data_IF_575782963003
#
_entry.id   IF_575782963003
#
_cell.length_a   1.000
_cell.length_b   1.000
_cell.length_c   1.000
_cell.angle_alpha   90.00
_cell.angle_beta   90.00
_cell.angle_gamma   90.00
#
_symmetry.space_group_name_H-M   'P 1'
#
loop_
_entity.id
_entity.type
_entity.pdbx_description
1 polymer ?
#
# COMPACT_ATOMS: atom_id res chain seq x y z
N UNK A 1 11.16 23.69 -15.88
CA UNK A 1 12.08 22.50 -16.03
C UNK A 1 11.09 21.47 -14.74
N UNK A 2 10.64 20.25 -15.61
CA UNK A 2 10.18 18.87 -15.01
C UNK A 2 10.68 18.71 -13.88
N UNK A 3 11.09 18.53 -12.74
CA UNK A 3 12.02 18.06 -11.70
C UNK A 3 11.19 16.23 -11.83
N UNK A 4 12.00 15.66 -12.62
CA UNK A 4 11.48 13.99 -12.87
C UNK A 4 12.26 13.57 -11.39
N UNK A 5 10.83 12.89 -10.92
CA UNK A 5 10.89 12.31 -9.32
C UNK A 5 12.30 11.45 -9.59
N UNK A 6 13.07 10.83 -8.56
CA UNK A 6 14.32 9.76 -8.17
C UNK A 6 13.80 9.10 -8.30
N UNK A 7 14.69 7.99 -8.68
CA UNK A 7 14.29 6.12 -8.57
C UNK A 7 14.09 6.35 -7.40
N UNK A 8 14.50 6.49 -6.20
CA UNK A 8 14.59 6.39 -5.05
C UNK A 8 12.98 6.61 -4.35
N UNK A 9 12.79 8.04 -4.84
CA UNK A 9 11.28 8.70 -4.63
C UNK A 9 9.97 7.79 -5.22
N UNK A 10 10.45 7.48 -6.08
CA UNK A 10 9.01 6.78 -6.95
C UNK A 10 9.16 5.23 -6.39
N UNK A 11 9.95 4.84 -5.88
CA UNK A 11 10.41 3.21 -5.27
C UNK A 11 9.59 3.67 -3.47
N UNK A 12 9.67 4.64 -3.38
CA UNK A 12 8.99 5.16 -1.66
C UNK A 12 7.58 5.43 -2.09
N UNK A 13 7.20 6.30 -3.62
CA UNK A 13 5.64 6.73 -3.46
C UNK A 13 5.25 5.52 -3.65
N UNK A 14 5.98 4.39 -4.55
CA UNK A 14 5.07 3.08 -4.58
C UNK A 14 4.91 2.25 -3.00
N UNK A 15 5.83 2.38 -2.21
CA UNK A 15 6.10 2.03 -0.30
C UNK A 15 4.26 2.36 0.31
N UNK A 16 4.84 3.83 0.23
CA UNK A 16 3.36 4.43 0.63
C UNK A 16 1.90 4.07 -0.10
N UNK A 17 1.95 3.84 -1.41
CA UNK A 17 0.70 3.53 -2.18
C UNK A 17 0.30 2.07 -1.62
N UNK A 18 1.08 1.30 -1.33
CA UNK A 18 0.70 -0.04 -1.17
C UNK A 18 0.00 0.04 0.63
N UNK A 19 0.97 1.01 1.17
CA UNK A 19 0.35 1.30 2.80
C UNK A 19 -1.02 1.50 2.38
N UNK A 20 -1.22 2.46 2.09
CA UNK A 20 -2.22 3.47 1.89
C UNK A 20 -3.74 2.45 1.34
N UNK A 21 -3.18 1.58 0.24
CA UNK A 21 -4.49 0.76 0.28
C UNK A 21 -4.94 -0.04 0.73
N UNK A 22 -3.74 -1.06 1.93
CA UNK A 22 -4.26 -1.35 3.07
C UNK A 22 -5.02 -0.95 4.05
N UNK A 23 -4.67 0.60 4.23
CA UNK A 23 -5.37 1.38 5.33
C UNK A 23 -7.03 1.29 4.91
N UNK A 24 -7.26 1.20 3.71
CA UNK A 24 -8.19 1.60 2.66
C UNK A 24 -9.10 0.43 2.96
N UNK A 25 -8.85 -0.49 2.41
CA UNK A 25 -8.90 -2.05 3.02
C UNK A 25 -9.46 -2.36 4.12
N UNK A 26 -8.81 -2.08 5.00
CA UNK A 26 -8.60 -2.31 6.52
C UNK A 26 -10.04 -1.14 6.81
N UNK A 27 -10.29 -0.19 6.55
CA UNK A 27 -10.91 0.91 7.15
C UNK A 27 -10.35 1.60 8.41
N UNK A 28 -8.76 1.39 8.27
CA UNK A 28 -7.89 1.98 9.22
C UNK A 28 -6.96 2.90 9.41
N UNK A 29 -6.55 3.80 10.08
CA UNK A 29 -5.50 4.54 9.87
C UNK A 29 -4.16 3.69 9.57
N UNK A 30 -3.86 2.68 10.24
CA UNK A 30 -2.67 1.77 10.42
C UNK A 30 -3.28 0.35 9.61
N UNK A 31 -2.22 -0.14 9.34
CA UNK A 31 -1.95 -1.78 8.72
C UNK A 31 -0.87 -2.39 9.38
N UNK A 32 -0.89 -3.59 9.46
CA UNK A 32 -0.17 -5.11 9.98
C UNK A 32 1.07 -4.87 8.86
N UNK A 33 2.46 -4.84 9.32
CA UNK A 33 3.36 -4.66 8.62
C UNK A 33 4.27 -6.12 8.74
N UNK A 34 3.28 -7.35 8.49
CA UNK A 34 3.36 -8.60 8.72
C UNK A 34 2.27 -8.72 7.22
N UNK A 35 1.25 -8.46 7.79
CA UNK A 35 0.19 -8.92 6.80
C UNK A 35 0.54 -8.48 5.75
N UNK A 36 1.16 -6.99 6.18
CA UNK A 36 1.12 -6.20 3.73
C UNK A 36 2.70 -7.65 3.55
N UNK A 37 3.68 -7.45 3.95
CA UNK A 37 4.61 -8.54 3.57
C UNK A 37 4.25 -9.77 3.62
N UNK A 38 3.42 -9.74 3.97
CA UNK A 38 2.81 -11.78 3.17
C UNK A 38 1.64 -11.22 1.92
N UNK A 39 1.54 -10.06 1.53
CA UNK A 39 0.63 -10.09 0.62
C UNK A 39 1.29 -9.45 -1.17
N UNK A 40 2.57 -8.90 -0.27
CA UNK A 40 4.02 -9.27 -1.65
C UNK A 40 4.55 -10.45 -2.09
N UNK A 41 4.80 -10.77 -3.48
CA UNK A 41 5.36 -11.62 -4.25
C UNK A 41 7.13 -11.83 -2.91
N UNK A 42 7.59 -13.18 -3.39
CA UNK A 42 8.24 -13.43 -2.04
C UNK A 42 9.92 -12.91 -2.72
N UNK A 43 10.13 -13.30 -3.69
CA UNK A 43 11.17 -12.07 -4.16
C UNK A 43 11.25 -10.46 -3.71
N UNK A 44 10.51 -9.97 -3.92
CA UNK A 44 10.20 -8.67 -3.09
C UNK A 44 9.73 -8.13 -1.93
N UNK A 45 9.63 -9.39 -1.21
CA UNK A 45 9.91 -8.99 0.50
C UNK A 45 10.93 -8.27 0.92
N UNK A 46 12.40 -8.51 0.35
CA UNK A 46 13.41 -8.06 1.28
C UNK A 46 12.76 -6.59 0.49
N UNK A 47 13.15 -6.24 -0.44
CA UNK A 47 13.42 -5.14 -0.99
C UNK A 47 11.97 -4.27 -0.28
N UNK A 48 10.71 -4.31 0.03
CA UNK A 48 9.74 -3.67 0.48
C UNK A 48 9.91 -3.92 2.13
N UNK A 49 10.37 -4.84 2.79
CA UNK A 49 10.78 -4.61 3.98
C UNK A 49 12.09 -3.94 4.56
N UNK A 50 13.05 -3.88 3.35
CA UNK A 50 13.96 -2.71 3.61
C UNK A 50 13.53 -1.16 3.76
N UNK A 51 12.06 -0.97 2.05
CA UNK A 51 12.04 0.06 2.20
C UNK A 51 11.34 0.71 3.01
N UNK A 52 10.55 -0.32 3.53
CA UNK A 52 9.09 0.27 5.16
C UNK A 52 10.17 0.51 5.94
N UNK A 53 11.32 -0.04 6.38
CA UNK A 53 12.36 0.21 7.58
C UNK A 53 12.66 1.40 7.30
N UNK A 54 13.30 1.80 6.07
CA UNK A 54 13.88 3.38 5.89
C UNK A 54 12.97 4.15 5.94
N UNK A 55 11.48 4.28 5.32
CA UNK A 55 10.39 5.01 5.63
C UNK A 55 9.93 5.44 7.34
N UNK A 56 10.18 4.23 8.04
CA UNK A 56 9.69 4.38 9.24
C UNK A 56 11.18 5.50 9.67
N UNK A 57 12.22 5.32 9.46
CA UNK A 57 13.44 5.80 9.87
C UNK A 57 13.23 7.10 9.78
N UNK A 58 12.79 7.47 8.33
CA UNK A 58 12.65 8.72 7.89
C UNK A 58 11.45 9.50 8.41
N UNK A 59 10.38 9.03 8.85
CA UNK A 59 9.65 9.42 9.78
C UNK A 59 8.32 9.94 8.26
N UNK A 60 8.70 8.95 7.34
CA UNK A 60 7.07 8.68 6.37
C UNK A 60 5.82 8.42 6.76
N UNK A 61 6.78 6.83 7.60
CA UNK A 61 6.14 6.44 8.28
C UNK A 61 5.97 6.38 10.00
N UNK A 62 4.79 5.76 10.71
CA UNK A 62 4.50 5.63 11.77
C UNK A 62 4.86 4.05 11.87
N UNK A 63 5.40 3.77 13.03
CA UNK A 63 5.74 2.44 13.60
C UNK A 63 5.09 2.63 15.16
N UNK A 64 4.07 1.23 15.16
CA UNK A 64 4.08 1.41 16.85
C UNK A 64 3.86 -0.62 16.73
N UNK A 65 4.63 -1.22 17.50
CA UNK A 65 4.59 -2.60 17.41
C UNK A 65 4.92 -2.81 15.50
N UNK A 66 3.99 -3.65 15.84
CA UNK A 66 3.40 -4.71 14.30
C UNK A 66 2.54 -3.45 13.77
N UNK A 67 2.38 -2.85 14.02
CA UNK A 67 1.21 -1.69 13.16
C UNK A 67 1.92 -0.24 12.76
N UNK A 68 1.65 -0.60 11.52
CA UNK A 68 2.64 0.94 10.64
C UNK A 68 1.41 1.61 10.18
N UNK A 69 1.44 3.11 9.93
CA UNK A 69 0.75 3.78 9.51
C UNK A 69 1.21 5.32 9.11
N UNK A 70 0.62 5.71 8.10
CA UNK A 70 1.44 7.27 7.76
C UNK A 70 1.36 8.42 8.49
N UNK A 71 2.38 9.02 8.35
CA UNK A 71 2.55 10.63 9.41
C UNK A 71 1.82 11.70 8.21
N UNK A 72 2.15 12.68 8.38
CA UNK A 72 1.68 13.96 8.13
C UNK A 72 2.78 14.45 7.07
N UNK A 73 4.21 13.68 6.71
CA UNK A 73 5.08 14.10 6.19
C UNK A 73 5.16 12.61 4.94
N UNK A 74 4.34 11.48 5.12
CA UNK A 74 4.22 10.42 4.71
C UNK A 74 3.43 10.90 3.69
N UNK A 75 2.15 10.99 3.92
CA UNK A 75 1.07 11.80 2.99
C UNK A 75 1.65 12.86 2.27
N UNK A 76 1.86 13.72 2.70
CA UNK A 76 2.24 14.70 1.28
C UNK A 76 3.45 14.08 0.34
N UNK A 77 4.00 12.87 0.55
CA UNK A 77 4.86 11.95 -0.09
C UNK A 77 4.22 11.41 -1.25
N UNK A 78 3.20 10.83 -0.55
CA UNK A 78 2.08 10.20 -1.41
C UNK A 78 1.29 11.32 -2.36
N UNK A 79 1.31 12.22 -1.62
CA UNK A 79 0.29 13.22 -2.95
C UNK A 79 0.98 13.74 -3.95
N UNK A 80 2.72 13.99 -3.38
CA UNK A 80 3.46 14.46 -4.62
C UNK A 80 4.09 13.79 -5.43
N UNK A 81 4.36 12.15 -5.18
CA UNK A 81 4.40 11.22 -6.08
C UNK A 81 3.22 10.31 -6.85
N UNK A 82 2.06 10.58 -6.30
CA UNK A 82 0.65 10.34 -7.12
C UNK A 82 0.64 11.86 -7.74
N UNK A 83 0.90 12.80 -7.43
CA UNK A 83 -0.15 14.32 -8.60
C UNK A 83 1.74 14.47 -9.87
N UNK A 84 2.55 13.57 -9.96
CA UNK A 84 3.48 12.83 -11.07
C UNK A 84 4.19 14.23 -11.92
N UNK A 85 3.52 15.13 -11.59
CA UNK A 85 4.19 16.26 -12.91
C UNK A 85 3.18 17.58 -12.90
N UNK A 86 2.65 17.34 -12.39
CA UNK A 86 1.36 18.71 -11.38
C UNK A 86 2.38 19.61 -10.61
N UNK A 87 2.71 20.64 -11.05
CA UNK A 87 2.86 21.89 -9.91
C UNK A 87 2.00 22.98 -9.00
N UNK A 88 1.37 21.84 -9.07
CA UNK A 88 0.00 22.58 -8.85
C UNK A 88 -0.97 21.54 -7.82
N UNK A 89 -0.36 21.45 -6.37
CA UNK A 89 -1.55 21.24 -5.51
C UNK A 89 -1.02 22.55 -4.54
N UNK A 90 -1.88 23.68 -3.61
CA UNK A 90 -2.24 24.36 -2.72
C UNK A 90 -1.93 23.45 -1.62
N UNK A 91 -1.46 22.90 -1.01
CA UNK A 91 -1.13 22.41 0.49
C UNK A 91 0.49 23.34 0.93
N UNK A 92 -0.20 24.38 1.75
CA UNK A 92 0.27 25.44 2.63
C UNK A 92 2.47 25.14 2.04
N UNK A 93 2.61 25.87 1.36
CA UNK A 93 4.13 25.18 0.80
C UNK A 93 5.04 25.55 2.08
N UNK A 94 4.81 26.23 3.02
CA UNK A 94 5.95 26.01 4.56
C UNK A 94 5.85 24.48 5.12
N UNK A 95 4.52 24.05 4.96
CA UNK A 95 4.49 22.88 5.72
C UNK A 95 5.11 21.85 4.98
N UNK A 96 5.10 21.52 3.24
CA UNK A 96 5.26 21.32 2.13
C UNK A 96 7.38 21.12 2.51
N UNK A 97 8.02 22.86 2.35
CA UNK A 97 8.81 22.91 2.33
C UNK A 97 9.80 22.53 3.85
N UNK A 98 9.23 22.85 5.11
CA UNK A 98 9.64 22.19 6.13
C UNK A 98 9.56 20.70 6.64
N UNK A 99 8.24 20.06 6.24
CA UNK A 99 8.03 18.55 6.22
C UNK A 99 8.85 17.80 4.89
N UNK A 100 8.56 18.07 3.78
CA UNK A 100 8.84 17.11 2.31
C UNK A 100 10.30 17.74 2.37
N UNK A 101 11.04 18.47 2.01
CA UNK A 101 12.33 18.74 1.67
C UNK A 101 13.30 17.93 2.70
N UNK A 102 13.58 17.93 3.96
CA UNK A 102 14.26 16.91 4.40
C UNK A 102 13.97 15.65 4.41
N UNK A 103 12.80 14.78 4.52
CA UNK A 103 12.32 13.71 3.59
C UNK A 103 12.69 13.26 2.59
N UNK A 104 12.69 14.30 1.39
CA UNK A 104 13.37 13.53 0.19
C UNK A 104 14.68 13.71 0.32
N UNK A 105 15.24 14.85 0.87
CA UNK A 105 17.25 15.00 0.77
C UNK A 105 17.51 13.62 1.69
N UNK A 106 16.34 12.71 2.69
CA UNK A 106 16.79 11.85 3.42
C UNK A 106 17.06 10.32 2.18
N UNK A 107 15.22 10.44 1.74
CA UNK A 107 14.79 9.02 0.99
C UNK A 107 16.50 9.23 -0.88
N UNK A 108 16.62 10.47 -0.64
CA UNK A 108 17.16 10.14 -2.09
C UNK A 108 18.37 10.30 -1.71
N UNK A 109 19.20 9.76 -0.21
CA UNK A 109 20.44 9.52 0.42
C UNK A 109 20.24 7.62 0.96
N UNK A 110 19.57 7.30 1.15
CA UNK A 110 19.14 6.30 1.43
C UNK A 110 19.40 4.88 0.38
N UNK A 111 19.90 4.21 0.39
CA UNK A 111 20.77 2.64 0.00
C UNK A 111 19.07 1.80 -0.13
N UNK A 112 18.95 1.51 0.74
CA UNK A 112 17.46 0.33 1.11
C UNK A 112 16.49 1.09 -0.01
N UNK A 113 16.41 2.70 -0.45
CA UNK A 113 15.12 3.02 -1.12
C UNK A 113 16.09 2.41 -2.39
N UNK A 114 17.10 2.22 -3.10
CA UNK A 114 17.22 1.72 -3.97
C UNK A 114 16.30 0.32 -4.37
N UNK A 115 16.04 0.43 -6.40
CA UNK A 115 15.04 -0.14 -6.51
C UNK A 115 15.98 -1.70 -7.11
N UNK A 116 15.76 -2.88 -6.67
CA UNK A 116 16.87 -3.99 -7.09
C UNK A 116 16.53 -3.85 -8.79
N UNK A 117 15.57 -3.57 -9.20
CA UNK A 117 15.26 -3.65 -10.28
C UNK A 117 14.89 -2.23 -11.60
N UNK A 118 14.82 -2.10 -12.65
CA UNK A 118 14.92 -0.60 -13.50
C UNK A 118 13.20 -0.10 -13.09
N UNK A 119 13.12 0.96 -12.92
CA UNK A 119 11.84 1.15 -12.41
C UNK A 119 10.98 1.44 -13.46
N UNK A 120 10.69 1.47 -14.63
CA UNK A 120 9.65 0.41 -15.33
C UNK A 120 8.82 -0.69 -14.29
N UNK A 121 9.70 -1.63 -13.90
CA UNK A 121 9.12 -3.09 -13.38
C UNK A 121 8.31 -2.65 -12.12
N UNK A 122 8.95 -1.82 -11.07
CA UNK A 122 8.93 -1.37 -10.14
C UNK A 122 7.43 -0.13 -10.14
N UNK A 123 7.12 0.37 -11.50
CA UNK A 123 5.67 0.92 -11.01
C UNK A 123 4.66 0.23 -11.84
N UNK A 124 4.90 -0.67 -12.48
CA UNK A 124 4.38 -2.15 -12.27
C UNK A 124 3.69 -2.82 -11.81
N UNK A 125 4.43 -2.58 -10.25
CA UNK A 125 4.53 -3.54 -8.39
C UNK A 125 3.27 -3.45 -8.51
N UNK A 126 2.30 -2.45 -8.52
CA UNK A 126 0.85 -2.37 -7.93
C UNK A 126 0.02 -2.84 -8.89
N UNK A 127 0.11 -2.39 -10.33
CA UNK A 127 -0.60 -3.75 -11.24
C UNK A 127 -0.04 -5.30 -11.21
N UNK A 128 0.83 -5.39 -10.99
CA UNK A 128 1.66 -6.76 -10.32
C UNK A 128 0.68 -7.45 -9.48
N UNK A 129 0.67 -6.74 -7.77
CA UNK A 129 0.17 -6.92 -7.11
C UNK A 129 -1.10 -7.04 -7.08
N UNK A 130 -2.07 -6.27 -7.90
CA UNK A 130 -3.46 -6.05 -8.62
C UNK A 130 -3.57 -7.69 -9.34
N UNK A 131 -2.89 -8.55 -9.91
CA UNK A 131 -2.94 -9.58 -10.86
C UNK A 131 -2.55 -10.67 -9.90
N UNK A 132 -2.07 -10.84 -8.85
CA UNK A 132 -1.27 -11.84 -8.32
C UNK A 132 -2.64 -11.54 -6.62
N UNK A 133 -2.99 -10.78 -6.63
CA UNK A 133 -4.51 -10.56 -6.09
C UNK A 133 -5.59 -11.02 -6.28
N UNK A 134 -6.09 -10.47 -7.70
CA UNK A 134 -6.85 -11.38 -8.35
C UNK A 134 -6.84 -13.13 -8.50
N UNK A 135 -5.44 -13.56 -9.06
CA UNK A 135 -4.93 -14.61 -8.80
C UNK A 135 -5.34 -15.36 -7.25
N UNK A 136 -5.20 -14.78 -6.62
CA UNK A 136 -5.24 -14.92 -5.11
C UNK A 136 -6.76 -15.06 -4.78
N UNK A 137 -7.67 -14.10 -4.89
CA UNK A 137 -8.69 -14.19 -5.05
C UNK A 137 -9.55 -15.04 -5.97
N UNK A 138 -9.34 -15.39 -6.97
CA UNK A 138 -10.10 -16.60 -7.54
C UNK A 138 -9.61 -18.39 -6.85
N UNK A 139 -8.79 -17.96 -5.97
CA UNK A 139 -9.04 -19.53 -5.26
C UNK A 139 -9.84 -19.67 -4.33
N UNK A 140 -10.60 -19.14 -3.34
CA UNK A 140 -10.98 -18.96 -2.60
C UNK A 140 -12.17 -18.04 -2.30
N UNK A 141 -12.62 -17.21 -3.11
CA UNK A 141 -13.84 -16.62 -3.61
C UNK A 141 -14.93 -17.43 -3.71
N UNK A 142 -15.48 -18.02 -2.96
CA UNK A 142 -16.81 -18.66 -3.06
C UNK A 142 -17.75 -17.42 -2.54
N UNK A 143 -18.03 -17.43 -3.78
CA UNK A 143 -19.08 -15.38 -3.80
C UNK A 143 -19.99 -15.29 -2.63
N UNK A 144 -20.03 -14.20 -1.65
CA UNK A 144 -20.94 -14.04 -0.85
C UNK A 144 -22.50 -14.96 -0.89
N UNK A 145 -22.70 -14.75 -2.79
CA UNK A 145 -24.12 -15.04 -2.98
C UNK A 145 -24.39 -16.43 -3.31
N UNK A 146 -23.26 -17.40 -3.20
CA UNK A 146 -23.15 -19.35 -2.73
C UNK A 146 -23.70 -19.62 -1.18
N UNK A 147 -23.40 -18.76 -0.67
CA UNK A 147 -23.47 -18.78 0.83
C UNK A 147 -24.54 -18.61 1.19
N UNK A 148 -24.92 -17.41 0.88
CA UNK A 148 -26.50 -17.46 0.73
C UNK A 148 -27.70 -18.74 0.50
N UNK A 149 -27.61 -18.70 -1.16
CA UNK A 149 -28.17 -20.14 -1.83
C UNK A 149 -27.87 -21.20 -0.65
N UNK A 150 -27.34 -21.50 -0.08
CA UNK A 150 -26.75 -22.48 0.86
C UNK A 150 -27.52 -22.88 1.87
N UNK A 151 -27.24 -21.11 2.44
CA UNK A 151 -28.41 -20.92 3.70
C UNK A 151 -30.37 -21.01 3.53
N UNK A 152 -30.44 -20.23 2.27
CA UNK A 152 -31.89 -20.70 2.38
C UNK A 152 -32.08 -21.81 2.13
N UNK A 153 -31.50 -22.65 1.25
CA UNK A 153 -32.02 -24.45 1.03
C UNK A 153 -31.93 -25.15 2.36
N UNK A 154 -31.24 -24.91 3.24
CA UNK A 154 -30.86 -25.50 4.40
C UNK A 154 -31.94 -25.14 5.92
N UNK A 155 -32.34 -24.00 5.81
CA UNK A 155 -33.77 -23.27 6.46
C UNK A 155 -34.92 -24.20 5.51
N UNK A 156 -35.36 -23.72 3.90
CA UNK A 156 -36.18 -24.49 3.24
C UNK A 156 -36.28 -26.26 3.67
N UNK A 157 -35.30 -26.76 3.95
CA UNK A 157 -35.34 -28.73 4.21
C UNK A 157 -35.59 -28.47 5.61
N UNK A 158 -35.21 -27.33 6.45
CA UNK A 158 -35.16 -27.81 7.84
C UNK A 158 -36.92 -27.16 8.37
N UNK A 159 -37.10 -26.00 7.68
CA UNK A 159 -39.21 -25.66 7.67
C UNK A 159 -39.72 -26.97 7.12
N UNK A 160 -39.48 -27.55 5.72
CA UNK A 160 -40.13 -29.21 5.19
C UNK A 160 -40.16 -29.91 6.19
N UNK A 161 -38.90 -30.65 6.94
CA UNK A 161 -38.95 -31.39 8.05
C UNK A 161 -39.79 -30.99 9.04
N UNK A 162 -40.11 -29.80 9.79
CA UNK A 162 -40.76 -29.70 10.63
C UNK A 162 -42.39 -29.32 10.40
N UNK A 163 -42.47 -29.07 9.06
CA UNK A 163 -43.88 -29.36 8.26
C UNK A 163 -44.55 -30.65 8.20
N UNK A 164 -43.80 -31.82 8.64
CA UNK A 164 -44.32 -33.42 8.22
C UNK A 164 -44.89 -34.10 9.47
#
# INVERSE_FOLDING_TARGET
MQKMLTEREAFAGVLIGIVMERCGEAHSSKTSRTGLQLTVPVAERPSVRRGLDALIEHGALSALGETIGLTPAGQLLAQRTANGNTDHMSLDGDKERVLLQPLLIAIDRDDRLLPNRPLEDVRTLPARLENYQSHRAGRGVLSSWSLWVAIVAVVAALAWYVRR
#
